data_IF_167128109283
#
_entry.id   IF_167128109283
#
_cell.length_a   1.000
_cell.length_b   1.000
_cell.length_c   1.000
_cell.angle_alpha   90.00
_cell.angle_beta   90.00
_cell.angle_gamma   90.00
#
_symmetry.space_group_name_H-M   'P 1'
#
loop_
_entity.id
_entity.type
_entity.pdbx_description
1 polymer ?
#
# COMPACT_ATOMS: atom_id res chain seq x y z
N UNK A 1 -12.00 -54.79 -66.84
CA UNK A 1 -12.35 -54.78 -65.32
C UNK A 1 -11.47 -54.34 -64.35
N UNK A 2 -11.68 -53.65 -63.36
CA UNK A 2 -10.74 -53.22 -62.01
C UNK A 2 -9.40 -52.82 -62.24
N UNK A 3 -9.33 -51.55 -61.79
CA UNK A 3 -8.37 -50.32 -61.48
C UNK A 3 -7.99 -50.56 -60.68
N UNK A 4 -6.71 -50.60 -59.39
CA UNK A 4 -6.33 -50.22 -58.18
C UNK A 4 -5.20 -49.13 -57.84
N UNK A 5 -5.27 -48.16 -57.83
CA UNK A 5 -4.25 -46.96 -57.83
C UNK A 5 -4.30 -47.12 -56.60
N UNK A 6 -2.89 -47.28 -55.68
CA UNK A 6 -2.64 -47.22 -54.82
C UNK A 6 -2.32 -45.94 -54.52
N UNK A 7 -3.12 -44.84 -54.02
CA UNK A 7 -2.49 -43.49 -53.47
C UNK A 7 -2.24 -43.23 -52.25
N UNK A 8 -0.78 -43.58 -51.97
CA UNK A 8 -0.29 -43.55 -50.40
C UNK A 8 -0.42 -42.00 -49.92
N UNK A 9 -1.71 -42.01 -49.47
CA UNK A 9 -2.62 -40.94 -48.88
C UNK A 9 -1.75 -40.75 -47.59
N UNK A 10 -0.77 -39.62 -47.32
CA UNK A 10 0.07 -39.11 -46.18
C UNK A 10 -0.88 -38.13 -45.26
N UNK A 11 -1.61 -39.19 -44.23
CA UNK A 11 -2.55 -38.59 -43.56
C UNK A 11 -1.44 -38.31 -42.32
N UNK A 12 -1.17 -36.92 -42.86
CA UNK A 12 -0.55 -35.92 -41.23
C UNK A 12 -1.66 -36.02 -40.81
N UNK A 13 -1.63 -37.24 -39.04
CA UNK A 13 -2.57 -36.79 -38.57
C UNK A 13 -1.85 -35.47 -37.32
N UNK A 14 -1.94 -34.45 -37.58
CA UNK A 14 -2.03 -33.18 -36.76
C UNK A 14 -2.73 -33.55 -35.83
N UNK A 15 -1.97 -34.40 -35.00
CA UNK A 15 -2.52 -34.65 -33.56
C UNK A 15 -2.05 -33.36 -33.05
N UNK A 16 -3.11 -32.29 -32.36
CA UNK A 16 -2.94 -31.31 -31.61
C UNK A 16 -2.22 -31.26 -30.62
N UNK A 17 -1.01 -31.20 -30.01
CA UNK A 17 -0.26 -31.34 -29.40
C UNK A 17 -0.76 -30.30 -28.69
N UNK A 18 -1.53 -30.77 -27.19
CA UNK A 18 -2.28 -29.58 -26.52
C UNK A 18 -0.69 -29.25 -25.72
N UNK A 19 0.13 -28.69 -25.84
CA UNK A 19 1.25 -28.05 -25.11
C UNK A 19 0.21 -27.00 -24.01
N UNK A 20 0.24 -27.96 -23.02
CA UNK A 20 0.24 -27.07 -21.56
C UNK A 20 0.77 -26.42 -21.52
N UNK A 21 0.65 -24.73 -21.38
CA UNK A 21 1.62 -23.66 -21.18
C UNK A 21 1.66 -23.49 -19.77
N UNK A 22 2.85 -23.57 -18.67
CA UNK A 22 2.65 -22.75 -17.70
C UNK A 22 2.32 -21.21 -18.12
N UNK A 23 1.98 -20.56 -16.61
CA UNK A 23 2.04 -18.88 -16.42
C UNK A 23 3.01 -18.09 -17.69
N UNK A 24 4.54 -18.71 -16.86
CA UNK A 24 5.78 -18.55 -17.48
C UNK A 24 6.48 -19.53 -17.07
N UNK A 25 7.89 -19.90 -18.25
CA UNK A 25 8.72 -21.10 -17.56
C UNK A 25 9.76 -20.44 -17.00
N UNK A 26 10.06 -20.54 -15.78
CA UNK A 26 11.07 -20.31 -14.92
C UNK A 26 12.39 -20.46 -15.33
N UNK A 27 13.69 -19.99 -15.42
CA UNK A 27 14.97 -20.44 -15.72
C UNK A 27 16.21 -19.88 -15.47
N UNK A 28 15.82 -19.27 -14.22
CA UNK A 28 16.74 -18.32 -13.13
C UNK A 28 16.19 -18.84 -11.62
N UNK A 29 16.81 -18.65 -10.81
CA UNK A 29 16.47 -19.45 -9.29
C UNK A 29 16.45 -17.88 -8.42
N UNK A 30 15.93 -17.85 -7.20
CA UNK A 30 16.13 -16.69 -6.59
C UNK A 30 17.66 -16.91 -5.41
N UNK A 31 17.88 -15.57 -5.31
CA UNK A 31 19.44 -15.41 -4.96
C UNK A 31 19.43 -13.87 -4.64
N UNK A 32 20.56 -13.76 -3.78
CA UNK A 32 20.57 -12.09 -3.11
C UNK A 32 20.97 -11.16 -4.23
N UNK A 33 21.58 -11.55 -5.23
CA UNK A 33 21.64 -10.22 -6.77
C UNK A 33 20.49 -10.68 -6.98
N UNK A 34 19.37 -11.46 -7.03
CA UNK A 34 17.79 -11.13 -7.96
C UNK A 34 17.06 -10.24 -6.17
N UNK A 35 17.51 -10.60 -5.18
CA UNK A 35 16.96 -9.30 -4.16
C UNK A 35 17.19 -8.25 -3.95
N UNK A 36 18.39 -8.14 -4.70
CA UNK A 36 19.16 -6.86 -5.04
C UNK A 36 18.66 -6.24 -6.27
N UNK A 37 18.46 -6.77 -7.40
CA UNK A 37 17.62 -6.19 -8.55
C UNK A 37 16.15 -6.02 -8.17
N UNK A 38 15.30 -6.64 -7.14
CA UNK A 38 13.61 -6.35 -7.05
C UNK A 38 14.13 -5.28 -6.05
N UNK A 39 15.00 -4.81 -4.78
CA UNK A 39 15.38 -3.58 -4.35
C UNK A 39 14.82 -2.41 -5.35
N UNK A 40 16.51 -2.91 -6.20
CA UNK A 40 16.52 -1.73 -7.20
C UNK A 40 15.12 -1.59 -8.26
N UNK A 41 14.60 -2.21 -8.74
CA UNK A 41 13.28 -2.06 -9.38
C UNK A 41 12.07 -1.41 -8.83
N UNK A 42 12.01 -1.87 -7.59
CA UNK A 42 11.10 -1.33 -6.58
C UNK A 42 11.26 0.39 -6.63
N UNK A 43 12.44 0.89 -6.79
CA UNK A 43 12.82 2.27 -6.40
C UNK A 43 12.45 2.64 -8.04
N UNK A 44 12.56 2.01 -9.29
CA UNK A 44 12.98 2.61 -10.18
C UNK A 44 11.45 2.94 -10.84
N UNK A 45 11.52 3.83 -12.06
CA UNK A 45 10.24 4.39 -12.66
C UNK A 45 8.95 3.72 -13.19
N UNK A 46 9.19 1.92 -12.97
CA UNK A 46 9.19 1.21 -13.63
C UNK A 46 7.61 0.37 -12.77
N UNK A 47 8.16 0.36 -11.21
CA UNK A 47 6.87 0.97 -10.26
C UNK A 47 6.38 2.40 -9.78
N UNK A 48 5.49 2.20 -10.78
CA UNK A 48 4.62 3.52 -10.48
C UNK A 48 3.06 3.40 -10.17
N UNK A 49 2.36 4.50 -9.88
CA UNK A 49 0.96 4.63 -9.34
C UNK A 49 -0.04 3.72 -10.47
N UNK A 50 -0.05 4.16 -12.09
CA UNK A 50 -0.64 3.79 -12.67
C UNK A 50 -0.31 2.71 -13.58
N UNK A 51 0.62 1.93 -13.36
CA UNK A 51 1.25 0.93 -13.33
C UNK A 51 0.08 -0.77 -13.96
N UNK A 52 -0.98 -0.66 -13.13
CA UNK A 52 -1.99 -1.50 -13.66
C UNK A 52 -3.31 -0.98 -14.48
N UNK A 53 -3.73 0.39 -13.99
CA UNK A 53 -4.25 1.05 -15.16
C UNK A 53 -4.25 1.44 -16.38
N UNK A 54 -3.35 2.38 -16.88
CA UNK A 54 -2.75 2.32 -18.36
C UNK A 54 -3.00 1.85 -19.28
N UNK A 55 -3.68 1.51 -19.86
CA UNK A 55 -4.44 0.68 -21.16
C UNK A 55 -3.09 0.20 -22.12
N UNK A 56 -1.67 1.24 -21.89
CA UNK A 56 -0.34 0.19 -23.17
C UNK A 56 0.52 -0.61 -21.71
N UNK A 57 0.14 -0.44 -20.87
CA UNK A 57 0.78 -1.39 -19.40
C UNK A 57 0.91 -2.67 -19.66
N UNK A 58 1.89 -3.52 -19.84
CA UNK A 58 1.65 -5.24 -20.23
C UNK A 58 0.99 -5.63 -19.08
N UNK A 59 0.50 -5.02 -17.35
CA UNK A 59 -0.01 -5.34 -16.55
C UNK A 59 -1.15 -4.88 -16.40
N UNK A 60 -1.96 -4.10 -17.63
CA UNK A 60 -3.10 -3.48 -17.48
C UNK A 60 -4.31 -4.24 -16.94
N UNK A 61 -5.15 -4.30 -15.87
CA UNK A 61 -6.44 -5.00 -15.77
C UNK A 61 -6.15 -6.02 -14.28
N UNK A 62 -4.74 -5.57 -13.61
CA UNK A 62 -4.68 -6.32 -12.41
C UNK A 62 -4.94 -5.45 -11.40
N UNK A 63 -6.06 -5.97 -11.02
CA UNK A 63 -7.00 -4.68 -9.48
C UNK A 63 -6.53 -5.57 -8.58
N UNK A 64 -5.90 -4.52 -7.41
CA UNK A 64 -5.64 -5.07 -6.28
C UNK A 64 -5.82 -4.57 -4.83
N UNK A 65 -5.69 -5.16 -3.83
CA UNK A 65 -6.41 -4.58 -2.23
C UNK A 65 -4.59 -4.56 -1.98
N UNK A 66 -4.58 -4.39 -0.78
CA UNK A 66 -3.35 -3.95 -0.01
C UNK A 66 -2.54 -5.38 -0.08
N UNK A 67 -2.67 -6.20 0.19
CA UNK A 67 -2.13 -7.49 -0.10
C UNK A 67 -1.76 -8.11 -1.30
N UNK A 68 -2.89 -7.64 -2.12
CA UNK A 68 -2.41 -8.44 -3.67
C UNK A 68 -1.37 -7.55 -4.14
N UNK A 69 -1.56 -6.00 -3.78
CA UNK A 69 -0.20 -5.47 -4.78
C UNK A 69 1.04 -5.89 -4.29
N UNK A 70 1.29 -6.39 -2.81
CA UNK A 70 2.55 -7.19 -2.55
C UNK A 70 2.86 -8.31 -3.32
N UNK A 71 1.57 -8.81 -3.30
CA UNK A 71 1.87 -10.37 -4.60
C UNK A 71 2.26 -9.99 -6.28
N UNK A 72 1.71 -8.75 -6.24
CA UNK A 72 1.73 -8.71 -7.85
C UNK A 72 3.03 -7.70 -7.94
N UNK A 73 3.51 -7.01 -7.52
CA UNK A 73 4.86 -6.40 -7.47
C UNK A 73 5.65 -7.60 -7.53
N UNK A 74 5.89 -8.57 -6.17
CA UNK A 74 6.81 -9.55 -6.53
C UNK A 74 6.49 -10.07 -7.83
N UNK A 75 5.48 -11.29 -7.81
CA UNK A 75 5.21 -11.89 -9.16
C UNK A 75 5.25 -11.34 -10.48
N UNK A 76 5.67 -9.97 -10.46
CA UNK A 76 5.89 -9.18 -11.43
C UNK A 76 7.59 -9.24 -12.05
N UNK A 77 8.15 -9.11 -11.07
CA UNK A 77 9.06 -9.01 -10.86
C UNK A 77 9.59 -10.36 -11.24
N UNK A 78 9.34 -11.20 -10.60
CA UNK A 78 9.84 -12.58 -10.94
C UNK A 78 9.44 -13.17 -12.31
N UNK A 79 8.22 -12.63 -13.57
CA UNK A 79 8.11 -13.04 -14.17
C UNK A 79 8.77 -12.19 -15.48
N UNK A 80 9.19 -10.36 -15.52
CA UNK A 80 10.23 -10.43 -15.98
C UNK A 80 11.86 -11.03 -15.91
N UNK A 81 11.85 -11.65 -15.06
CA UNK A 81 13.42 -11.64 -14.34
C UNK A 81 13.74 -13.98 -14.82
N UNK A 82 12.12 -14.27 -15.19
CA UNK A 82 12.02 -15.77 -15.40
C UNK A 82 12.33 -16.70 -14.12
N UNK A 83 12.31 -15.89 -13.17
CA UNK A 83 12.08 -16.34 -12.03
C UNK A 83 10.67 -17.02 -11.48
N UNK A 84 11.26 -18.40 -10.48
CA UNK A 84 10.29 -18.80 -10.06
C UNK A 84 9.26 -18.28 -9.06
N UNK A 85 7.95 -18.48 -8.94
CA UNK A 85 7.06 -17.64 -8.12
C UNK A 85 6.31 -18.75 -7.48
N UNK A 86 5.72 -18.74 -6.70
CA UNK A 86 4.75 -19.21 -5.46
C UNK A 86 4.60 -18.64 -4.49
N UNK A 87 3.20 -19.40 -3.97
CA UNK A 87 2.54 -18.72 -2.62
C UNK A 87 1.97 -19.89 -1.55
N UNK A 88 1.42 -19.73 -0.64
CA UNK A 88 1.15 -20.95 0.01
C UNK A 88 -0.67 -20.58 -0.22
N UNK A 89 -0.89 -21.89 -1.16
CA UNK A 89 -2.40 -22.12 -0.98
C UNK A 89 -3.24 -22.20 -0.09
N UNK A 90 -4.05 -21.33 0.32
CA UNK A 90 -4.96 -20.91 1.26
C UNK A 90 -5.88 -21.68 1.55
N UNK A 91 -6.79 -22.45 0.59
CA UNK A 91 -7.46 -23.58 0.46
C UNK A 91 -7.24 -25.03 1.06
N UNK A 92 -6.20 -25.53 1.88
CA UNK A 92 -5.83 -26.24 2.85
C UNK A 92 -6.18 -28.11 2.68
N UNK A 93 -6.38 -27.91 1.09
CA UNK A 93 -6.87 -29.54 1.15
C UNK A 93 -7.37 -29.36 -0.71
N UNK A 94 -6.78 -30.78 -1.11
CA UNK A 94 -7.19 -31.41 -3.04
C UNK A 94 -6.37 -31.31 -4.01
N UNK A 95 -5.98 -30.01 -4.12
CA UNK A 95 -5.30 -30.04 -5.52
C UNK A 95 -3.23 -30.83 -5.12
N UNK A 96 -2.92 -31.33 -5.97
CA UNK A 96 -1.34 -31.89 -5.52
C UNK A 96 -0.70 -31.42 -5.26
N UNK A 97 -0.97 -30.01 -6.09
CA UNK A 97 0.15 -28.55 -5.72
C UNK A 97 -0.34 -28.19 -4.12
N UNK A 98 0.83 -28.02 -2.81
CA UNK A 98 0.65 -27.07 -1.69
C UNK A 98 0.58 -25.54 -2.12
N UNK A 99 0.80 -25.28 -3.46
CA UNK A 99 1.14 -23.53 -3.88
C UNK A 99 0.36 -23.04 -5.30
N UNK A 100 -0.06 -22.01 -4.77
CA UNK A 100 -0.24 -21.06 -6.30
C UNK A 100 1.22 -20.75 -6.88
N UNK A 101 1.09 -21.08 -8.10
CA UNK A 101 2.63 -21.31 -8.36
C UNK A 101 2.49 -20.84 -10.14
N UNK A 102 3.57 -19.90 -10.62
CA UNK A 102 3.58 -19.85 -11.84
C UNK A 102 3.65 -20.91 -13.28
N UNK A 103 4.13 -22.01 -12.93
CA UNK A 103 4.05 -23.23 -13.38
C UNK A 103 2.66 -24.27 -13.45
N UNK A 104 1.59 -23.73 -12.91
CA UNK A 104 0.20 -23.81 -13.57
C UNK A 104 -0.07 -23.72 -14.89
N UNK A 105 -0.78 -24.59 -15.33
CA UNK A 105 -0.76 -24.34 -16.91
C UNK A 105 -3.02 -24.06 -16.68
N UNK A 106 -3.14 -23.90 -15.66
CA UNK A 106 -4.88 -23.13 -15.43
C UNK A 106 -4.99 -21.71 -16.55
N UNK A 107 -4.08 -21.43 -16.59
CA UNK A 107 -4.53 -19.98 -17.09
C UNK A 107 -4.15 -20.02 -18.69
N UNK A 108 -3.72 -21.11 -19.12
CA UNK A 108 -3.13 -21.06 -20.74
C UNK A 108 -4.26 -20.97 -21.60
N UNK A 109 -5.25 -20.98 -21.97
CA UNK A 109 -6.57 -20.09 -22.25
C UNK A 109 -6.83 -18.93 -22.01
N UNK A 110 -5.90 -17.90 -21.34
CA UNK A 110 -5.57 -16.63 -20.98
C UNK A 110 -4.72 -15.74 -22.02
N UNK A 111 -4.31 -16.23 -23.21
CA UNK A 111 -3.83 -15.66 -24.09
C UNK A 111 -2.17 -15.99 -24.11
N UNK A 112 -1.69 -14.29 -24.07
CA UNK A 112 0.22 -14.65 -23.95
C UNK A 112 0.60 -14.21 -22.50
N UNK A 113 1.67 -14.89 -21.81
CA UNK A 113 2.09 -14.78 -20.89
C UNK A 113 2.00 -13.83 -19.73
N UNK A 114 1.70 -12.35 -20.39
CA UNK A 114 1.47 -11.37 -19.26
C UNK A 114 -0.25 -11.32 -18.93
N UNK A 115 -1.28 -11.83 -19.91
CA UNK A 115 -1.97 -12.07 -19.50
C UNK A 115 -2.28 -13.27 -18.65
N UNK A 116 -1.62 -14.19 -18.67
CA UNK A 116 -1.94 -15.08 -17.69
C UNK A 116 -1.24 -14.96 -16.69
N UNK A 117 -0.29 -14.31 -16.36
CA UNK A 117 0.31 -13.66 -15.81
C UNK A 117 -1.21 -12.46 -14.90
N UNK A 118 -1.68 -11.99 -15.14
CA UNK A 118 -2.72 -10.72 -15.05
C UNK A 118 -3.92 -12.19 -14.34
N UNK A 119 -4.24 -13.35 -15.01
CA UNK A 119 -5.02 -14.14 -14.75
C UNK A 119 -4.56 -14.79 -13.08
N UNK A 120 -3.23 -14.77 -13.19
CA UNK A 120 -2.43 -15.81 -12.07
C UNK A 120 -2.60 -15.00 -10.44
N UNK A 121 -2.01 -13.15 -10.80
CA UNK A 121 -2.39 -12.40 -9.95
C UNK A 121 -4.25 -12.14 -9.40
N UNK A 122 -5.02 -12.34 -9.96
CA UNK A 122 -6.22 -12.06 -9.95
C UNK A 122 -6.96 -13.04 -9.52
N UNK A 123 -6.10 -14.75 -9.66
CA UNK A 123 -6.91 -15.83 -8.51
C UNK A 123 -6.03 -15.37 -7.29
N UNK A 124 -4.75 -15.49 -7.30
CA UNK A 124 -3.82 -15.04 -5.97
C UNK A 124 -4.72 -13.46 -5.34
N UNK A 125 -5.71 -12.64 -5.66
CA UNK A 125 -6.16 -11.66 -4.74
C UNK A 125 -7.71 -11.99 -4.62
N UNK A 126 -8.15 -13.23 -5.23
CA UNK A 126 -9.32 -13.97 -4.92
C UNK A 126 -9.34 -14.81 -3.89
N UNK A 127 -7.99 -15.35 -3.54
CA UNK A 127 -7.65 -16.36 -2.25
C UNK A 127 -7.25 -16.27 -1.24
N UNK A 128 -6.79 -14.75 -1.15
CA UNK A 128 -5.53 -14.94 0.05
C UNK A 128 -5.75 -13.30 0.52
N UNK A 129 -5.27 -12.91 1.74
CA UNK A 129 -4.89 -11.77 2.09
C UNK A 129 -4.11 -11.22 3.10
N UNK A 130 -3.95 -10.48 3.57
CA UNK A 130 -3.09 -9.82 4.97
C UNK A 130 -2.50 -10.76 5.82
N UNK A 131 -3.41 -11.75 6.28
CA UNK A 131 -3.01 -12.67 7.09
C UNK A 131 -2.13 -13.66 6.85
N UNK A 132 -2.63 -14.19 5.25
CA UNK A 132 -1.98 -15.13 4.30
C UNK A 132 -0.35 -14.58 3.73
N UNK A 133 -0.46 -13.05 3.98
CA UNK A 133 1.16 -12.78 3.39
C UNK A 133 1.48 -12.75 4.48
N UNK A 134 1.47 -12.22 5.50
CA UNK A 134 1.98 -12.18 6.84
C UNK A 134 2.38 -13.38 7.16
N UNK A 135 1.94 -14.59 7.52
CA UNK A 135 2.21 -15.48 8.15
C UNK A 135 3.00 -16.58 7.64
N UNK A 136 2.50 -16.44 5.94
CA UNK A 136 3.00 -17.75 5.48
C UNK A 136 4.16 -17.52 4.53
N UNK A 137 3.78 -16.50 3.81
CA UNK A 137 4.39 -16.58 2.86
C UNK A 137 5.33 -15.20 2.89
N UNK A 138 5.49 -14.23 3.90
CA UNK A 138 6.62 -13.81 4.18
C UNK A 138 7.38 -14.35 5.81
N UNK A 139 8.31 -13.84 5.86
CA UNK A 139 8.86 -13.28 7.29
C UNK A 139 9.72 -12.42 7.84
N UNK A 140 9.60 -12.26 9.51
CA UNK A 140 10.03 -11.29 9.97
C UNK A 140 11.27 -10.34 9.88
N UNK A 141 11.70 -9.43 8.76
CA UNK A 141 13.49 -8.71 8.87
C UNK A 141 14.21 -8.20 10.23
N UNK A 142 15.25 -8.66 10.30
CA UNK A 142 16.03 -7.52 11.03
C UNK A 142 16.08 -5.96 10.20
N UNK A 143 15.83 -4.96 11.34
CA UNK A 143 15.57 -3.57 11.10
C UNK A 143 16.81 -3.19 10.16
N UNK A 144 18.30 -3.36 10.16
CA UNK A 144 19.14 -3.15 9.70
C UNK A 144 19.22 -3.75 7.93
N UNK A 145 17.73 -4.44 7.75
CA UNK A 145 17.80 -5.11 6.32
C UNK A 145 16.68 -4.56 5.80
N UNK A 146 15.79 -3.69 6.59
CA UNK A 146 14.70 -2.76 5.71
C UNK A 146 15.64 -2.15 4.55
N UNK A 147 15.12 -2.36 3.18
CA UNK A 147 15.20 -1.45 2.14
C UNK A 147 13.89 -2.12 1.42
N UNK A 148 13.74 -1.50 -0.01
CA UNK A 148 13.32 -1.20 -0.94
C UNK A 148 12.52 -2.73 -0.85
N UNK A 149 11.27 -2.77 -1.27
CA UNK A 149 10.95 -4.43 -1.68
C UNK A 149 10.18 -4.78 -0.40
N UNK A 150 10.63 -4.30 0.95
CA UNK A 150 10.36 -5.01 2.26
C UNK A 150 8.98 -4.19 2.26
N UNK A 151 7.80 -5.00 3.36
CA UNK A 151 6.58 -4.97 3.27
C UNK A 151 6.48 -4.29 5.18
N UNK A 152 5.45 -3.35 5.25
CA UNK A 152 5.63 -3.34 6.78
C UNK A 152 3.90 -3.74 6.60
N UNK A 153 3.59 -4.51 7.32
CA UNK A 153 2.47 -5.06 8.05
C UNK A 153 1.90 -4.66 9.46
N UNK A 154 0.29 -4.27 9.19
CA UNK A 154 -0.29 -4.61 10.66
C UNK A 154 -1.26 -4.80 10.92
N UNK A 155 -1.77 -4.78 11.95
CA UNK A 155 -3.30 -5.61 12.16
C UNK A 155 -3.91 -5.08 13.70
N UNK A 156 -4.88 -4.23 13.17
CA UNK A 156 -5.29 -3.16 14.54
C UNK A 156 -6.54 -3.71 14.58
N UNK A 157 -7.27 -3.49 16.39
CA UNK A 157 -8.44 -4.19 16.50
C UNK A 157 -9.18 -2.78 16.16
N UNK A 158 -10.52 -3.41 15.45
CA UNK A 158 -11.72 -2.39 15.09
C UNK A 158 -13.01 -2.40 16.48
N UNK A 159 -14.00 -1.67 16.40
CA UNK A 159 -15.29 -1.72 17.00
C UNK A 159 -15.53 -3.78 16.51
N UNK A 160 -16.71 -3.57 17.79
CA UNK A 160 -17.52 -5.01 17.34
C UNK A 160 -16.19 -6.28 17.06
N UNK A 161 -14.89 -6.17 17.93
CA UNK A 161 -14.30 -7.53 17.85
C UNK A 161 -13.79 -7.61 15.98
N UNK A 162 -13.74 -6.65 15.28
CA UNK A 162 -12.97 -7.09 13.74
C UNK A 162 -11.87 -6.33 14.02
N UNK A 163 -11.00 -6.78 12.85
CA UNK A 163 -9.46 -6.69 12.37
C UNK A 163 -9.44 -5.75 11.35
N UNK A 164 -8.75 -4.33 11.36
CA UNK A 164 -8.10 -3.63 10.04
C UNK A 164 -6.93 -4.10 10.13
N UNK A 165 -6.81 -4.90 8.74
CA UNK A 165 -5.21 -5.14 8.48
C UNK A 165 -4.59 -4.57 6.97
N UNK A 166 -3.56 -4.29 6.85
CA UNK A 166 -3.38 -3.36 6.07
C UNK A 166 -1.78 -3.70 5.74
N UNK A 167 -0.94 -3.76 4.46
CA UNK A 167 0.23 -3.76 4.05
C UNK A 167 0.65 -2.74 3.24
N UNK A 168 1.75 -2.16 3.34
CA UNK A 168 2.79 -1.19 2.62
C UNK A 168 4.08 -2.04 1.91
N UNK A 169 3.92 -1.81 0.73
CA UNK A 169 5.67 -2.31 -0.11
C UNK A 169 6.48 -0.66 0.62
N UNK A 170 7.20 -0.97 0.41
CA UNK A 170 8.25 -0.09 0.39
C UNK A 170 9.24 -0.12 -0.69
N UNK A 171 8.48 1.16 -1.33
CA UNK A 171 9.17 1.64 -2.43
C UNK A 171 10.75 2.40 -2.60
N UNK A 172 11.02 2.88 -1.47
CA UNK A 172 12.02 3.81 -1.24
C UNK A 172 12.09 4.10 0.12
N UNK A 173 13.05 4.59 0.72
CA UNK A 173 13.82 4.55 1.76
C UNK A 173 14.34 6.39 1.35
N UNK A 174 13.56 6.90 2.10
CA UNK A 174 14.65 8.80 1.91
C UNK A 174 15.96 9.17 3.07
N UNK A 175 16.80 9.41 2.93
CA UNK A 175 17.92 10.07 3.51
C UNK A 175 17.61 10.08 4.67
N UNK A 176 16.81 10.59 5.44
CA UNK A 176 16.11 10.84 6.54
C UNK A 176 15.93 9.74 6.77
N UNK A 177 15.45 8.49 6.50
CA UNK A 177 15.04 7.34 7.09
C UNK A 177 13.42 6.82 7.16
N UNK A 178 12.38 7.74 6.64
CA UNK A 178 11.33 7.53 6.34
C UNK A 178 11.06 7.01 5.05
N UNK A 179 9.81 6.68 4.88
CA UNK A 179 9.33 5.44 3.82
C UNK A 179 9.04 6.20 2.40
N UNK A 180 9.26 5.79 1.14
CA UNK A 180 8.27 6.35 0.13
C UNK A 180 7.57 4.43 0.30
N UNK A 181 6.05 4.66 0.19
CA UNK A 181 5.35 3.36 -0.23
C UNK A 181 4.56 3.27 -0.89
N UNK A 182 4.32 2.38 -1.56
CA UNK A 182 2.99 2.44 -2.87
C UNK A 182 2.26 1.24 -2.40
N UNK A 183 0.91 1.36 -2.44
CA UNK A 183 0.14 0.58 -1.76
C UNK A 183 -1.03 0.46 -2.51
N UNK A 184 -2.41 -0.30 -2.11
CA UNK A 184 -3.69 0.02 -2.35
C UNK A 184 -4.51 -0.08 -1.37
N UNK A 185 -5.72 -0.44 -1.61
CA UNK A 185 -6.62 -0.39 -0.39
C UNK A 185 -7.82 -1.52 -1.22
N UNK A 186 -9.00 -1.31 -0.05
CA UNK A 186 -10.13 -2.28 -0.96
C UNK A 186 -11.24 -1.52 -1.14
N UNK A 187 -11.10 -0.10 -1.07
CA UNK A 187 -11.89 1.14 -2.09
C UNK A 187 -11.27 1.35 -3.22
N UNK A 188 -10.15 0.71 -3.38
CA UNK A 188 -9.43 1.46 -4.53
C UNK A 188 -9.31 0.11 -5.57
N UNK A 189 -9.37 -1.22 -5.37
CA UNK A 189 -9.90 -2.42 -5.67
C UNK A 189 -11.04 -2.41 -6.65
N UNK A 190 -12.55 -1.50 -5.34
CA UNK A 190 -13.50 -1.47 -6.22
C UNK A 190 -13.68 -0.35 -7.43
N UNK A 191 -12.75 0.10 -7.45
CA UNK A 191 -12.78 1.23 -8.39
C UNK A 191 -12.03 1.06 -9.69
N UNK A 192 -11.09 -0.36 -9.34
CA UNK A 192 -9.89 -0.66 -10.04
C UNK A 192 -9.13 0.72 -10.14
N UNK A 193 -9.10 1.39 -9.75
CA UNK A 193 -7.84 2.98 -9.48
C UNK A 193 -6.38 2.62 -9.42
N UNK A 194 -5.89 3.47 -9.53
CA UNK A 194 -4.33 3.30 -9.61
C UNK A 194 -4.08 3.11 -8.40
N UNK A 195 -2.71 2.95 -8.26
CA UNK A 195 -2.05 2.60 -6.60
C UNK A 195 -1.75 3.87 -6.02
N UNK A 196 -1.39 3.89 -4.76
CA UNK A 196 -1.83 4.94 -4.04
C UNK A 196 -0.26 5.08 -3.82
N UNK A 197 0.61 6.33 -3.52
CA UNK A 197 1.63 6.44 -2.92
C UNK A 197 1.63 7.63 -2.24
N UNK A 198 2.81 7.35 -0.80
CA UNK A 198 3.37 7.89 -0.10
C UNK A 198 4.77 8.24 0.14
N UNK A 199 5.08 9.45 -0.08
CA UNK A 199 6.67 9.52 -0.55
C UNK A 199 7.57 10.27 1.17
N UNK A 200 6.69 10.13 2.38
CA UNK A 200 7.04 10.72 3.59
C UNK A 200 6.27 9.91 4.63
N UNK A 201 6.25 8.56 4.44
CA UNK A 201 5.37 7.89 5.75
C UNK A 201 6.40 7.46 6.63
N UNK A 202 6.34 7.73 7.56
CA UNK A 202 5.97 7.76 9.28
C UNK A 202 5.13 6.33 9.47
N UNK A 203 5.53 5.20 10.24
CA UNK A 203 4.47 4.33 10.51
C UNK A 203 4.03 4.40 11.99
N UNK A 204 2.96 4.14 12.14
CA UNK A 204 2.82 4.56 13.92
C UNK A 204 1.67 3.59 14.41
N UNK A 205 1.92 1.90 14.02
CA UNK A 205 1.37 0.53 14.44
C UNK A 205 2.88 0.02 14.69
N UNK A 206 3.40 -0.03 16.15
CA UNK A 206 4.07 -0.94 16.85
C UNK A 206 3.99 -2.08 16.13
N UNK A 207 4.87 -3.09 15.62
CA UNK A 207 5.45 -4.50 15.12
C UNK A 207 4.55 -5.23 16.25
N UNK A 208 4.49 -6.72 16.52
CA UNK A 208 3.47 -7.26 17.02
C UNK A 208 3.60 -8.70 16.73
N UNK A 209 4.06 -9.81 16.67
CA UNK A 209 4.27 -11.17 16.38
C UNK A 209 2.96 -11.92 15.89
N UNK A 210 2.41 -11.91 14.45
CA UNK A 210 3.97 -12.12 13.18
C UNK A 210 3.88 -10.37 12.50
N UNK A 211 3.12 -9.13 12.92
CA UNK A 211 3.02 -7.89 12.00
C UNK A 211 4.09 -7.04 12.41
N UNK A 212 4.63 -6.53 11.38
CA UNK A 212 5.45 -5.64 11.17
C UNK A 212 6.86 -5.52 9.71
N UNK A 213 8.09 -5.64 9.76
CA UNK A 213 8.96 -5.49 8.78
C UNK A 213 9.07 -6.85 8.02
N UNK A 214 8.75 -7.09 7.03
CA UNK A 214 8.21 -8.19 6.55
C UNK A 214 9.21 -8.58 4.96
N UNK A 215 9.84 -9.62 4.36
CA UNK A 215 10.47 -10.22 3.31
C UNK A 215 9.49 -11.14 2.76
N UNK A 216 9.34 -11.06 1.29
CA UNK A 216 8.62 -12.42 0.86
C UNK A 216 9.99 -14.14 1.29
N UNK A 217 9.35 -14.77 1.43
CA UNK A 217 9.82 -16.26 1.43
C UNK A 217 9.93 -16.34 -0.44
N UNK A 218 11.41 -16.88 -0.44
CA UNK A 218 11.89 -17.83 -1.51
C UNK A 218 10.76 -19.03 -1.64
N UNK A 219 10.14 -19.31 -3.13
CA UNK A 219 9.42 -20.76 -3.50
C UNK A 219 9.59 -21.94 -2.54
N UNK A 220 11.03 -21.89 -2.40
CA UNK A 220 11.63 -22.91 -1.47
C UNK A 220 11.46 -22.84 -0.22
N UNK A 221 11.40 -21.96 -0.11
CA UNK A 221 11.10 -21.96 1.72
C UNK A 221 9.81 -21.70 2.10
N UNK A 222 8.84 -21.60 1.60
CA UNK A 222 7.65 -21.21 1.75
C UNK A 222 6.88 -22.15 3.09
N UNK A 223 7.50 -23.37 2.78
CA UNK A 223 7.02 -24.39 4.00
C UNK A 223 8.18 -24.32 5.45
N UNK A 224 9.11 -23.65 4.93
CA UNK A 224 10.11 -23.82 6.21
C UNK A 224 10.11 -22.96 7.59
N UNK A 225 10.57 -23.15 8.41
CA UNK A 225 10.93 -22.48 9.66
C UNK A 225 12.01 -21.12 9.71
N UNK A 226 11.66 -20.50 10.63
CA UNK A 226 12.56 -19.20 10.45
C UNK A 226 13.88 -19.23 10.33
N UNK A 227 14.83 -20.57 10.74
CA UNK A 227 15.88 -20.62 11.15
C UNK A 227 16.80 -21.39 9.76
N UNK A 228 15.70 -21.57 8.56
CA UNK A 228 15.73 -22.28 7.49
C UNK A 228 16.21 -21.57 6.14
N UNK A 229 15.75 -20.19 6.46
CA UNK A 229 15.84 -19.03 5.46
C UNK A 229 17.30 -18.76 5.36
N UNK A 230 17.90 -18.61 4.12
CA UNK A 230 19.45 -17.49 4.48
C UNK A 230 19.63 -16.81 5.11
N UNK A 231 20.56 -16.75 6.30
CA UNK A 231 21.01 -15.04 7.09
C UNK A 231 21.18 -14.09 6.07
N UNK A 232 21.64 -14.05 5.15
CA UNK A 232 21.69 -12.69 4.57
C UNK A 232 21.01 -12.28 4.01
N UNK A 233 19.65 -13.23 4.20
CA UNK A 233 18.10 -12.17 3.82
C UNK A 233 17.93 -11.14 4.43
N UNK A 234 18.29 -11.70 6.20
CA UNK A 234 18.00 -11.15 7.42
C UNK A 234 16.86 -12.04 8.06
N UNK A 235 16.60 -13.11 8.34
CA UNK A 235 15.20 -12.86 9.48
C UNK A 235 15.73 -12.81 10.72
N UNK A 236 15.27 -12.47 11.44
CA UNK A 236 14.92 -11.87 12.59
C UNK A 236 13.30 -11.67 13.22
N UNK A 237 13.24 -12.04 14.70
CA UNK A 237 12.07 -11.37 15.35
C UNK A 237 12.57 -10.46 16.21
N UNK A 238 13.57 -9.19 16.00
CA UNK A 238 14.49 -8.36 16.67
C UNK A 238 13.42 -7.52 16.73
N UNK A 239 12.27 -7.25 16.04
CA UNK A 239 11.60 -6.30 15.86
C UNK A 239 10.15 -5.59 17.23
N UNK A 240 10.24 -7.20 17.37
CA UNK A 240 8.91 -7.58 18.08
C UNK A 240 9.48 -7.01 19.58
N UNK A 241 10.51 -7.68 19.84
CA UNK A 241 10.89 -7.49 21.36
C UNK A 241 11.42 -5.72 21.37
N UNK A 242 11.87 -4.93 20.51
CA UNK A 242 12.69 -4.05 20.30
C UNK A 242 11.28 -3.02 20.34
N UNK A 243 10.03 -3.28 19.80
CA UNK A 243 8.95 -3.07 19.75
C UNK A 243 7.77 -2.25 21.49
N UNK A 244 8.34 -3.84 21.61
CA UNK A 244 7.82 -4.21 23.19
C UNK A 244 8.44 -3.45 24.32
N UNK A 245 10.10 -3.23 24.06
CA UNK A 245 10.65 -2.63 25.05
C UNK A 245 10.80 -1.26 25.06
N UNK A 246 10.77 -0.59 24.00
CA UNK A 246 10.96 0.91 23.56
C UNK A 246 9.42 1.64 23.39
N UNK A 247 8.50 0.86 23.11
CA UNK A 247 7.11 1.38 22.85
C UNK A 247 6.97 1.96 21.72
N UNK A 248 6.58 2.15 20.97
CA UNK A 248 6.05 2.58 19.44
C UNK A 248 6.47 3.76 19.30
N UNK A 249 6.51 5.19 19.62
CA UNK A 249 7.27 6.15 19.02
C UNK A 249 8.93 6.04 19.16
N UNK A 250 9.88 5.60 20.56
CA UNK A 250 10.67 5.54 20.41
C UNK A 250 11.11 3.86 19.50
N UNK A 251 10.42 2.93 19.58
CA UNK A 251 10.89 1.85 18.22
C UNK A 251 10.97 2.81 17.05
N UNK A 252 9.88 3.59 16.35
CA UNK A 252 9.48 4.18 14.83
C UNK A 252 11.09 5.16 14.61
N UNK A 253 11.48 5.84 16.03
CA UNK A 253 12.67 6.65 16.07
C UNK A 253 13.50 5.86 15.83
N UNK A 254 13.96 4.59 16.47
CA UNK A 254 15.38 3.97 16.42
C UNK A 254 15.31 3.38 14.70
N UNK A 255 13.96 2.50 13.97
CA UNK A 255 14.47 2.21 12.68
C UNK A 255 14.45 3.23 12.50
N UNK A 256 13.85 4.31 11.93
CA UNK A 256 14.65 5.79 11.39
C UNK A 256 15.95 5.85 11.24
N UNK A 257 16.04 6.26 12.51
CA UNK A 257 17.89 6.42 12.36
C UNK A 257 18.86 5.04 12.00
N UNK A 258 17.97 3.94 12.22
CA UNK A 258 18.93 2.44 11.66
C UNK A 258 19.23 2.95 10.16
N UNK A 259 17.71 2.76 9.15
CA UNK A 259 17.72 3.41 7.81
C UNK A 259 18.43 4.58 6.77
N UNK A 260 18.42 5.26 7.65
CA UNK A 260 19.03 7.02 7.77
C UNK A 260 20.37 7.03 6.75
N UNK A 261 20.36 7.64 5.90
CA UNK A 261 21.72 7.66 5.37
C UNK A 261 22.13 8.62 5.70
N UNK A 262 21.32 10.20 6.28
CA UNK A 262 21.72 11.35 6.62
C UNK A 262 21.33 11.45 7.95
N UNK A 263 21.61 12.82 8.55
CA UNK A 263 20.46 13.14 9.34
C UNK A 263 19.63 14.24 9.02
N UNK A 264 18.39 14.70 9.87
CA UNK A 264 17.87 15.56 9.41
C UNK A 264 17.79 16.97 10.45
N UNK A 265 18.30 18.28 10.25
CA UNK A 265 17.80 19.23 11.15
C UNK A 265 16.73 19.62 11.24
N UNK A 266 16.50 20.36 12.70
CA UNK A 266 14.81 20.43 12.88
C UNK A 266 14.43 21.53 12.10
N UNK A 267 14.92 22.08 11.06
CA UNK A 267 14.40 23.16 10.24
C UNK A 267 14.25 22.11 9.15
N UNK A 268 15.07 21.29 8.36
CA UNK A 268 14.38 20.38 7.53
C UNK A 268 13.22 19.98 7.59
N UNK A 269 13.22 18.76 9.07
CA UNK A 269 12.12 18.37 9.47
C UNK A 269 10.94 19.30 9.63
N UNK A 270 10.49 20.43 9.93
CA UNK A 270 9.83 21.37 9.86
C UNK A 270 9.18 21.20 8.61
N UNK A 271 10.05 21.92 7.64
CA UNK A 271 9.78 22.38 6.21
C UNK A 271 8.94 20.38 5.67
N UNK A 272 9.66 19.24 5.76
CA UNK A 272 8.92 18.18 5.58
C UNK A 272 7.56 17.93 6.23
N UNK A 273 7.31 18.08 7.24
CA UNK A 273 6.39 18.00 7.71
C UNK A 273 5.20 18.89 7.42
N UNK A 274 5.50 19.78 6.98
CA UNK A 274 5.17 20.89 6.26
C UNK A 274 4.25 19.93 5.11
N UNK A 275 5.17 19.86 4.42
CA UNK A 275 4.56 19.04 3.23
C UNK A 275 4.02 17.84 3.08
N UNK A 276 4.55 17.25 3.94
CA UNK A 276 3.32 16.06 4.31
C UNK A 276 2.03 16.20 4.63
N UNK A 277 1.58 17.28 5.85
CA UNK A 277 0.48 17.61 6.29
C UNK A 277 -0.06 18.08 4.70
N UNK A 278 0.39 18.99 3.90
CA UNK A 278 0.03 19.67 2.98
C UNK A 278 -0.74 18.38 2.13
N UNK A 279 0.40 17.71 2.21
CA UNK A 279 -0.08 16.34 0.96
C UNK A 279 -1.24 15.32 1.71
N UNK A 280 -1.23 15.27 2.52
CA UNK A 280 -2.21 14.30 3.43
C UNK A 280 -3.75 14.99 3.12
N UNK A 281 -3.85 16.49 3.56
CA UNK A 281 -4.84 16.99 3.11
C UNK A 281 -5.34 17.41 2.06
N UNK A 282 -4.80 17.18 0.86
CA UNK A 282 -5.02 16.85 -0.25
C UNK A 282 -5.58 15.54 -0.71
N UNK A 283 -4.49 14.70 0.18
CA UNK A 283 -5.15 13.23 -0.39
C UNK A 283 -6.79 12.85 0.23
N UNK A 284 -6.96 13.59 1.27
CA UNK A 284 -8.19 13.42 1.23
C UNK A 284 -9.19 14.28 0.82
N UNK A 285 -9.08 14.57 -0.05
CA UNK A 285 -10.07 15.41 -1.00
C UNK A 285 -10.46 14.29 -1.79
N UNK A 286 -9.50 13.25 -2.31
CA UNK A 286 -10.05 12.28 -3.25
C UNK A 286 -10.97 11.12 -2.40
N UNK A 287 -10.06 11.06 -1.26
CA UNK A 287 -10.86 9.80 -0.30
C UNK A 287 -12.29 10.28 0.18
N UNK A 288 -12.44 11.84 0.36
CA UNK A 288 -13.77 11.75 0.76
C UNK A 288 -14.65 11.78 -0.91
N UNK A 289 -14.38 12.51 -2.08
CA UNK A 289 -15.01 12.68 -2.99
C UNK A 289 -15.46 11.19 -3.70
N UNK A 290 -14.33 10.39 -3.24
CA UNK A 290 -15.07 8.93 -3.23
C UNK A 290 -15.84 8.45 -2.89
N UNK A 291 -16.19 8.76 -1.68
CA UNK A 291 -17.84 8.44 -0.89
C UNK A 291 -18.94 9.34 -1.60
N UNK A 292 -18.48 10.78 -1.99
CA UNK A 292 -19.46 11.66 -2.46
C UNK A 292 -20.17 10.77 -3.89
N UNK A 293 -19.24 10.69 -4.95
CA UNK A 293 -19.35 9.74 -5.59
C UNK A 293 -19.88 8.48 -5.83
N UNK A 294 -19.83 7.72 -5.42
CA UNK A 294 -20.96 6.91 -4.81
C UNK A 294 -21.72 6.72 -4.57
N UNK A 295 -22.16 8.03 -3.72
CA UNK A 295 -23.77 8.06 -2.86
C UNK A 295 -24.17 8.90 -4.20
N UNK A 296 -23.94 9.45 -5.34
CA UNK A 296 -24.45 9.55 -5.87
C UNK A 296 -24.86 8.88 -7.12
N UNK A 297 -24.02 7.70 -7.19
CA UNK A 297 -24.19 6.97 -8.42
C UNK A 297 -25.18 6.18 -7.10
N UNK A 298 -25.28 5.70 -6.33
CA UNK A 298 -26.23 4.75 -5.42
C UNK A 298 -27.34 5.60 -5.04
N UNK A 299 -27.59 6.37 -5.55
CA UNK A 299 -29.27 7.47 -5.32
C UNK A 299 -29.16 7.52 -3.34
N UNK A 300 -27.77 8.30 -3.09
CA UNK A 300 -27.87 8.31 -1.52
C UNK A 300 -28.22 6.98 -0.90
N UNK A 301 -28.16 5.77 -1.20
CA UNK A 301 -28.43 4.72 -0.52
C UNK A 301 -27.51 4.35 0.61
N UNK A 302 -28.01 4.13 1.97
CA UNK A 302 -27.04 3.98 3.20
C UNK A 302 -25.79 2.53 2.97
N UNK A 303 -24.67 2.48 3.14
CA UNK A 303 -23.29 2.08 2.30
C UNK A 303 -23.67 1.10 3.79
N UNK A 304 -23.44 -0.11 3.17
CA UNK A 304 -23.48 -1.82 3.85
C UNK A 304 -22.00 -1.83 5.20
N UNK A 305 -21.63 -2.65 5.01
CA UNK A 305 -20.44 -2.55 6.10
C UNK A 305 -19.41 -2.55 5.52
N UNK A 306 -19.29 -3.19 3.90
CA UNK A 306 -18.29 -2.91 3.29
C UNK A 306 -17.90 -2.22 2.41
N UNK A 307 -18.94 -1.46 1.96
CA UNK A 307 -18.95 0.45 1.73
C UNK A 307 -18.70 0.86 2.42
N UNK A 308 -18.99 0.82 4.16
CA UNK A 308 -19.16 1.66 5.08
C UNK A 308 -17.25 2.05 5.12
N UNK A 309 -16.60 0.43 5.42
CA UNK A 309 -15.21 -0.30 5.47
C UNK A 309 -14.21 0.88 4.09
N UNK A 310 -14.78 0.60 3.34
CA UNK A 310 -14.26 1.14 2.40
C UNK A 310 -14.06 3.15 1.87
N UNK A 311 -14.97 3.21 2.26
CA UNK A 311 -15.34 4.53 1.79
C UNK A 311 -15.18 5.67 3.17
N UNK A 312 -15.05 5.04 4.27
CA UNK A 312 -15.05 5.86 5.76
C UNK A 312 -14.02 6.44 5.89
N UNK A 313 -13.77 7.52 6.50
CA UNK A 313 -12.11 8.06 7.01
C UNK A 313 -11.65 8.24 8.53
N UNK A 314 -12.13 7.51 9.31
CA UNK A 314 -11.39 7.59 10.88
C UNK A 314 -10.03 7.34 10.92
N UNK A 315 -9.52 6.32 10.17
CA UNK A 315 -8.39 6.25 10.32
C UNK A 315 -7.47 7.21 9.36
N UNK A 316 -7.68 7.53 8.59
CA UNK A 316 -7.37 8.69 7.84
C UNK A 316 -7.38 10.25 8.14
N UNK A 317 -8.43 10.38 9.08
CA UNK A 317 -8.60 11.51 9.85
C UNK A 317 -7.79 11.93 11.11
N UNK A 318 -7.95 10.19 12.07
CA UNK A 318 -6.49 10.57 13.11
C UNK A 318 -5.11 10.95 12.26
N UNK A 319 -5.05 10.13 11.05
CA UNK A 319 -3.35 9.97 10.52
C UNK A 319 -2.97 11.46 10.64
N UNK A 320 -4.17 12.27 9.34
CA UNK A 320 -4.08 13.47 9.34
C UNK A 320 -4.01 14.32 10.34
N UNK A 321 -4.40 14.20 11.83
CA UNK A 321 -4.53 14.72 13.05
C UNK A 321 -2.84 14.81 13.64
N UNK A 322 -2.38 13.23 13.30
CA UNK A 322 -1.04 12.99 13.87
C UNK A 322 -0.23 13.79 13.43
N UNK A 323 -0.39 13.77 12.28
CA UNK A 323 0.75 14.68 11.17
C UNK A 323 0.67 16.27 11.84
N UNK A 324 -0.29 16.90 11.91
CA UNK A 324 -0.52 17.70 12.55
C UNK A 324 0.23 18.02 13.89
N UNK A 325 -0.14 17.37 14.62
CA UNK A 325 0.69 17.31 16.43
C UNK A 325 2.07 17.40 16.03
N UNK A 326 2.64 16.32 14.84
CA UNK A 326 3.99 16.45 14.51
C UNK A 326 4.63 17.91 13.90
N UNK A 327 3.83 18.08 12.96
CA UNK A 327 4.35 19.45 12.46
C UNK A 327 4.61 21.09 13.82
N UNK A 328 3.64 20.38 14.60
CA UNK A 328 3.26 21.26 15.65
C UNK A 328 4.44 21.33 16.60
N UNK A 329 4.87 19.97 17.66
CA UNK A 329 6.18 19.61 17.90
C UNK A 329 7.16 20.31 17.01
N UNK A 330 7.24 20.16 15.94
CA UNK A 330 8.66 20.69 15.20
C UNK A 330 8.80 21.95 14.94
N UNK A 331 7.39 22.95 14.73
CA UNK A 331 7.47 24.09 14.72
C UNK A 331 8.01 24.21 16.29
N UNK A 332 7.89 24.34 17.52
CA UNK A 332 8.46 24.43 18.75
C UNK A 332 9.71 24.31 19.02
N UNK A 333 9.86 22.64 18.45
CA UNK A 333 11.83 23.08 18.49
C UNK A 333 12.37 23.69 17.60
N UNK A 334 12.01 23.93 16.16
CA UNK A 334 12.64 25.24 15.83
C UNK A 334 12.61 26.45 16.00
N UNK A 335 12.07 26.67 16.66
CA UNK A 335 11.61 28.23 17.35
C UNK A 335 12.39 28.20 18.37
N UNK A 336 12.72 27.20 19.46
CA UNK A 336 13.39 27.03 20.36
C UNK A 336 15.10 27.16 20.24
N UNK A 337 15.48 26.36 18.95
CA UNK A 337 16.69 25.82 18.15
C UNK A 337 17.21 27.02 17.09
N UNK A 338 16.05 27.99 16.73
CA UNK A 338 16.02 28.89 16.42
C UNK A 338 16.55 28.48 14.48
N UNK A 339 15.76 27.36 14.26
CA UNK A 339 16.47 27.06 13.25
C UNK A 339 14.99 26.73 12.31
N UNK A 340 15.05 26.63 10.89
CA UNK A 340 14.46 26.77 10.34
C UNK A 340 13.95 27.93 9.08
N UNK A 341 13.20 27.47 8.18
CA UNK A 341 13.20 28.51 7.07
C UNK A 341 11.95 29.62 7.37
N UNK A 342 12.42 30.66 7.23
CA UNK A 342 11.39 32.41 7.56
C UNK A 342 9.92 31.93 7.36
N UNK A 343 9.99 31.49 6.07
CA UNK A 343 8.36 31.19 5.42
C UNK A 343 7.52 29.84 6.06
N UNK A 344 7.90 29.04 6.30
CA UNK A 344 7.96 27.45 6.36
C UNK A 344 7.34 28.01 8.36
N UNK A 345 8.48 28.93 8.98
CA UNK A 345 8.19 29.22 10.22
C UNK A 345 6.32 30.53 10.32
N UNK A 346 6.68 30.97 9.56
CA UNK A 346 5.17 31.91 9.17
C UNK A 346 4.39 30.95 9.24
N UNK A 347 4.13 30.11 8.37
CA UNK A 347 3.24 29.17 7.70
C UNK A 347 2.63 28.34 9.22
N UNK A 348 3.27 27.82 9.91
CA UNK A 348 2.99 27.08 11.28
C UNK A 348 2.39 28.06 11.74
N UNK A 349 3.27 29.27 12.03
CA UNK A 349 2.24 30.51 12.95
C UNK A 349 1.01 30.55 12.44
N UNK A 350 0.45 30.86 11.40
CA UNK A 350 -0.31 31.26 10.92
C UNK A 350 -1.45 29.66 11.07
N UNK A 351 -0.77 28.33 10.85
CA UNK A 351 -1.93 27.01 11.29
C UNK A 351 -2.41 27.06 12.78
N UNK A 352 -1.27 27.35 13.53
CA UNK A 352 -1.48 27.41 15.33
C UNK A 352 -1.95 28.09 16.34
N UNK A 353 -1.63 29.62 15.56
CA UNK A 353 -1.79 30.69 15.96
C UNK A 353 -2.48 31.80 15.69
N UNK A 354 -2.95 31.06 14.25
CA UNK A 354 -3.67 32.19 13.46
C UNK A 354 -3.00 34.20 13.17
N UNK A 355 -1.68 33.67 13.21
CA UNK A 355 -0.81 35.28 13.79
C UNK A 355 0.15 35.01 12.38
N UNK A 356 0.37 34.36 11.57
CA UNK A 356 0.89 34.36 10.06
C UNK A 356 0.08 34.96 9.13
N UNK A 357 0.79 34.87 7.73
CA UNK A 357 -0.02 35.13 6.40
C UNK A 357 -0.71 34.06 6.46
N UNK A 358 -2.00 34.13 6.28
CA UNK A 358 -2.94 33.10 5.90
C UNK A 358 -2.93 33.14 4.31
N UNK A 359 -2.69 34.50 3.30
CA UNK A 359 -3.13 33.81 1.78
C UNK A 359 -1.52 33.48 1.29
N UNK A 360 -0.54 33.45 2.20
CA UNK A 360 0.47 33.04 1.91
C UNK A 360 0.47 31.73 1.63
N UNK A 361 -0.19 31.16 3.12
CA UNK A 361 -0.65 30.00 3.68
C UNK A 361 -1.70 28.90 2.74
N UNK A 362 -2.62 29.74 2.08
CA UNK A 362 -3.39 29.36 1.10
C UNK A 362 -3.05 29.05 -0.13
N UNK A 363 -2.20 30.16 -0.34
CA UNK A 363 -1.30 29.31 -1.67
C UNK A 363 -0.32 28.85 -1.64
N UNK A 364 0.80 28.32 -0.50
CA UNK A 364 1.62 27.40 -0.50
C UNK A 364 0.84 25.65 -0.28
N UNK A 365 -0.53 25.87 0.29
CA UNK A 365 -1.22 24.83 0.42
C UNK A 365 -2.61 24.58 0.07
N UNK A 366 -3.08 24.89 -0.83
CA UNK A 366 -4.69 25.04 -0.69
C UNK A 366 -5.62 23.55 -0.63
N UNK A 367 -6.88 23.39 0.05
CA UNK A 367 -7.18 22.47 0.37
C UNK A 367 -8.79 23.08 -0.13
N UNK A 368 -8.47 22.18 -2.16
CA UNK A 368 -9.78 22.82 -2.52
C UNK A 368 -10.97 21.55 -3.16
N UNK A 369 -11.86 21.23 -1.62
CA UNK A 369 -12.30 19.80 -1.53
C UNK A 369 -13.95 20.04 -2.13
N UNK A 370 -13.96 21.20 -2.60
CA UNK A 370 -15.30 21.47 -3.55
C UNK A 370 -15.51 22.73 -4.54
N UNK A 371 -16.18 22.80 -5.21
CA UNK A 371 -16.17 24.04 -6.14
C UNK A 371 -16.58 25.14 -5.75
N UNK A 372 -15.54 26.01 -6.17
CA UNK A 372 -15.68 26.93 -5.44
C UNK A 372 -14.88 27.37 -3.88
N UNK A 373 -14.81 26.37 -3.33
CA UNK A 373 -14.42 26.57 -1.86
C UNK A 373 -13.28 25.90 -1.27
N UNK A 374 -11.88 26.61 -1.35
CA UNK A 374 -10.93 26.27 -0.63
C UNK A 374 -10.51 26.56 0.78
N UNK A 375 -9.64 26.22 1.55
CA UNK A 375 -9.46 26.46 2.77
C UNK A 375 -8.21 26.10 2.94
N UNK A 376 -7.39 26.91 4.10
CA UNK A 376 -5.63 26.94 4.34
C UNK A 376 -5.96 25.68 5.28
N UNK A 377 -4.44 25.70 5.98
CA UNK A 377 -4.28 24.14 6.78
C UNK A 377 -4.56 24.98 7.92
N UNK A 378 -4.58 26.11 8.50
CA UNK A 378 -4.94 26.55 9.70
C UNK A 378 -6.02 26.43 9.70
N UNK A 379 -7.24 26.86 9.11
CA UNK A 379 -8.82 26.14 9.24
C UNK A 379 -9.12 24.86 9.45
N UNK A 380 -7.81 24.09 8.09
CA UNK A 380 -8.09 22.74 8.73
C UNK A 380 -7.76 22.23 9.86
N UNK A 381 -6.77 22.42 10.46
CA UNK A 381 -6.42 22.13 11.60
C UNK A 381 -7.15 22.96 12.66
N UNK A 382 -7.66 23.93 12.73
CA UNK A 382 -9.45 24.37 13.83
C UNK A 382 -10.20 23.34 13.68
N UNK A 383 -10.44 22.83 12.44
CA UNK A 383 -11.97 21.83 12.06
C UNK A 383 -11.18 20.36 12.83
N UNK A 384 -10.37 20.01 12.40
CA UNK A 384 -9.80 18.35 13.17
C UNK A 384 -9.15 18.53 14.71
N UNK A 385 -9.32 19.70 15.13
CA UNK A 385 -8.51 19.60 16.89
C UNK A 385 -9.72 19.90 17.59
N UNK A 386 -10.90 20.37 16.70
CA UNK A 386 -12.12 20.49 17.66
C UNK A 386 -12.69 19.54 17.39
N UNK A 387 -12.42 18.46 16.81
CA UNK A 387 -13.51 17.70 16.49
C UNK A 387 -14.22 17.27 15.37
N UNK A 388 -14.44 18.06 14.05
CA UNK A 388 -16.12 18.94 13.32
C UNK A 388 -15.48 18.18 12.53
N UNK A 389 -14.72 17.26 11.80
CA UNK A 389 -14.88 16.35 10.66
C UNK A 389 -15.78 15.34 11.14
N UNK A 390 -16.36 15.11 10.31
CA UNK A 390 -17.65 13.42 9.66
C UNK A 390 -16.47 12.65 9.12
N UNK A 391 -16.37 11.38 9.83
CA UNK A 391 -15.17 10.07 9.19
C UNK A 391 -16.43 9.28 8.32
N UNK A 392 -17.97 9.73 8.86
CA UNK A 392 -19.01 8.88 8.60
C UNK A 392 -19.13 9.22 6.68
N UNK A 393 -19.11 7.79 5.83
CA UNK A 393 -19.14 8.01 4.34
C UNK A 393 -20.90 8.37 3.74
N UNK A 394 -21.12 8.29 4.37
CA UNK A 394 -22.84 8.53 4.06
C UNK A 394 -23.29 9.70 4.13
N UNK A 395 -22.24 10.63 5.45
CA UNK A 395 -22.24 12.10 4.91
C UNK A 395 -21.99 13.60 4.08
N UNK A 396 -23.02 14.13 4.38
CA UNK A 396 -22.80 15.23 3.26
C UNK A 396 -21.25 15.84 3.27
N UNK A 397 -21.11 16.54 1.58
CA UNK A 397 -19.36 17.28 2.06
C UNK A 397 -19.03 18.15 3.41
N UNK A 398 -19.86 18.75 3.15
CA UNK A 398 -19.81 20.11 4.56
C UNK A 398 -19.66 19.53 5.45
N UNK A 399 -20.20 18.47 6.09
CA UNK A 399 -20.47 17.65 7.33
C UNK A 399 -18.88 16.91 7.37
N UNK A 400 -18.33 15.69 6.31
CA UNK A 400 -17.09 15.78 5.97
C UNK A 400 -16.11 16.40 5.95
N UNK A 401 -15.89 17.78 5.73
CA UNK A 401 -14.97 18.56 5.91
C UNK A 401 -15.43 19.93 7.05
N UNK A 402 -16.31 19.49 8.32
CA UNK A 402 -16.18 20.09 9.12
C UNK A 402 -16.96 21.45 9.24
N UNK A 403 -17.45 21.92 8.02
CA UNK A 403 -18.54 23.29 8.03
C UNK A 403 -19.58 23.13 8.47
N UNK A 404 -20.46 22.13 8.69
CA UNK A 404 -21.70 21.92 9.82
C UNK A 404 -21.30 20.96 10.79
N UNK A 405 -21.70 20.90 11.60
CA UNK A 405 -21.95 19.76 12.68
C UNK A 405 -23.39 19.18 12.83
N UNK A 406 -24.46 19.45 12.06
CA UNK A 406 -25.54 19.50 12.18
C UNK A 406 -26.17 19.04 10.75
N UNK A 407 -27.27 18.13 10.34
CA UNK A 407 -27.07 17.73 9.45
C UNK A 407 -26.80 16.04 9.10
N UNK A 408 -26.23 15.58 10.26
CA UNK A 408 -25.75 14.32 10.10
C UNK A 408 -26.68 13.42 9.13
N UNK A 409 -26.39 12.21 8.25
CA UNK A 409 -27.23 11.10 7.82
C UNK A 409 -27.96 10.21 9.22
N UNK A 410 -28.54 9.29 8.75
CA UNK A 410 -29.64 8.79 9.35
C UNK A 410 -29.16 7.57 9.14
N UNK A 411 -28.27 7.08 8.65
CA UNK A 411 -27.48 5.46 8.25
C UNK A 411 -26.54 5.33 9.08
N UNK A 412 -26.65 3.72 9.03
CA UNK A 412 -25.98 3.22 10.45
C UNK A 412 -24.62 2.98 10.44
N UNK A 413 -24.27 3.68 11.68
CA UNK A 413 -22.77 3.62 11.73
C UNK A 413 -22.06 2.03 12.72
N UNK A 414 -21.15 2.26 11.59
CA UNK A 414 -20.02 0.52 11.68
C UNK A 414 -19.71 0.13 12.71
N UNK A 415 -18.38 1.51 12.71
CA UNK A 415 -17.59 1.73 13.97
C UNK A 415 -17.41 3.21 14.74
#
# INVERSE_FOLDING_TARGET
MKHVLIVLSLALTFSSINIQAAVWEDTQSWSLEYEQKFSAWMQSPAVKENMFTFVSSPYYGINTDCADTAYALRAIFAFENKLPFAITNPSGSREASKSLNNRTNKFDGAGPENKRLVALITEIGSSVGTENLTRFDTFPTAIKKIAPGTIFTYKIKARFKKFIRHAYNIKDINPVGTFDVIYSTQANQEKRGELLRRREREFENAPSDPWGFRKFRWPEHLASNLESIPQELGPSMEQFELATSLGENAFFTMVRKTVATSSESTGERLNRLFKSVCQEAQARIGYVNEAIAYLEKSNNECMDYQKFDAFSTPARDAALKEMFLKFKQSYSEARQTQSGDAVILSYAESVYSNKGDKTELQKACPVNYRAGVSIDLGTLWNRISNDLLSSHPNDIIEARWGEVTKRLTKCKRWY
#
